data_IF_749992548830
#
_entry.id   IF_749992548830
#
_cell.length_a   1.000
_cell.length_b   1.000
_cell.length_c   1.000
_cell.angle_alpha   90.00
_cell.angle_beta   90.00
_cell.angle_gamma   90.00
#
_symmetry.space_group_name_H-M   'P 1'
#
loop_
_entity.id
_entity.type
_entity.pdbx_description
1 polymer ?
#
# COMPACT_ATOMS: atom_id res chain seq x y z
N UNK A 1 5.39 -2.24 58.86
CA UNK A 1 3.89 -0.83 58.52
C UNK A 1 2.97 -1.34 59.68
N UNK A 2 2.37 -0.44 60.62
CA UNK A 2 1.49 -0.60 61.37
C UNK A 2 0.14 -1.00 61.19
N UNK A 3 -0.44 -1.71 62.20
CA UNK A 3 -1.83 -2.70 61.61
C UNK A 3 -3.17 -1.46 61.53
N UNK A 4 -2.87 -0.39 62.17
CA UNK A 4 -3.78 0.80 61.77
C UNK A 4 -3.79 1.47 60.89
N UNK A 5 -3.10 1.69 59.82
CA UNK A 5 -2.34 2.53 59.15
C UNK A 5 -3.16 1.86 57.58
N UNK A 6 -2.60 0.21 57.75
CA UNK A 6 -2.99 -0.72 56.72
C UNK A 6 -4.41 -0.59 56.68
N UNK A 7 -4.64 -0.84 57.82
CA UNK A 7 -6.69 -1.45 58.05
C UNK A 7 -7.48 -0.39 57.43
N UNK A 8 -6.87 1.22 57.74
CA UNK A 8 -7.65 1.97 57.28
C UNK A 8 -7.31 2.38 55.30
N UNK A 9 -6.19 1.70 55.27
CA UNK A 9 -6.24 2.04 53.79
C UNK A 9 -6.81 1.36 52.67
N UNK A 10 -7.04 -0.06 53.34
CA UNK A 10 -7.84 -1.21 53.06
C UNK A 10 -8.92 -1.13 53.16
N UNK A 11 -9.46 -0.17 53.82
CA UNK A 11 -11.13 0.37 54.07
C UNK A 11 -11.33 1.60 53.38
N UNK A 12 -10.24 1.90 52.80
CA UNK A 12 -10.71 2.96 50.98
C UNK A 12 -10.81 2.54 50.15
N UNK A 13 -10.56 0.99 49.69
CA UNK A 13 -10.47 0.48 48.81
C UNK A 13 -9.29 0.63 48.33
N UNK A 14 -8.27 0.98 48.39
CA UNK A 14 -6.83 0.77 48.06
C UNK A 14 -6.37 -0.56 47.53
N UNK A 15 -5.97 -0.60 46.59
CA UNK A 15 -5.29 -1.91 45.90
C UNK A 15 -3.92 -2.07 46.88
N UNK A 16 -3.00 -3.66 47.23
CA UNK A 16 -2.16 -3.33 47.82
C UNK A 16 -1.01 -2.87 47.12
N UNK A 17 -1.32 -3.17 45.65
CA UNK A 17 -0.34 -1.83 44.66
C UNK A 17 -0.06 -0.52 44.81
N UNK A 18 -1.17 -0.15 45.09
CA UNK A 18 -1.10 1.53 45.61
C UNK A 18 -0.87 1.46 46.71
N UNK A 19 -1.21 0.96 47.37
CA UNK A 19 -0.44 0.86 48.73
C UNK A 19 1.08 0.82 49.50
N UNK A 20 1.31 -0.06 48.06
CA UNK A 20 2.91 -0.79 47.93
C UNK A 20 3.36 1.05 47.33
N UNK A 21 3.34 1.37 46.38
CA UNK A 21 3.81 3.02 45.93
C UNK A 21 3.69 4.22 47.04
N UNK A 22 2.85 4.09 47.77
CA UNK A 22 2.67 4.96 48.87
C UNK A 22 3.87 5.03 49.98
N UNK A 23 3.87 4.01 50.46
CA UNK A 23 5.10 3.76 50.90
C UNK A 23 6.74 3.51 50.63
N UNK A 24 6.59 3.30 49.47
CA UNK A 24 8.20 2.95 48.19
C UNK A 24 8.19 1.65 49.05
N UNK A 25 6.97 0.44 48.86
CA UNK A 25 7.56 -0.72 49.48
C UNK A 25 6.36 -1.47 48.16
N UNK A 26 7.47 -3.06 47.93
CA UNK A 26 6.77 -4.15 47.02
C UNK A 26 5.48 -4.51 47.17
N UNK A 27 4.91 -4.63 46.75
CA UNK A 27 2.79 -5.04 46.93
C UNK A 27 3.55 -6.45 47.36
N UNK A 28 4.07 -7.09 47.23
CA UNK A 28 4.31 -8.55 47.93
C UNK A 28 5.18 -8.26 49.15
N UNK A 29 5.19 -7.43 49.65
CA UNK A 29 5.51 -7.01 51.24
C UNK A 29 4.27 -6.30 51.92
N UNK A 30 3.60 -5.54 51.01
CA UNK A 30 2.46 -5.11 51.71
C UNK A 30 1.46 -6.15 51.81
N UNK A 31 1.14 -6.97 51.11
CA UNK A 31 0.77 -8.27 51.38
C UNK A 31 1.32 -9.26 52.30
N UNK A 32 2.67 -9.18 52.72
CA UNK A 32 3.13 -9.98 53.57
C UNK A 32 2.63 -9.06 55.28
N UNK A 33 2.41 -7.76 55.23
CA UNK A 33 2.24 -7.40 56.39
C UNK A 33 0.60 -7.15 56.35
N UNK A 34 -0.24 -7.38 55.20
CA UNK A 34 -1.58 -7.86 55.43
C UNK A 34 -2.23 -9.19 56.27
N UNK A 35 -1.17 -10.52 55.85
CA UNK A 35 -1.44 -11.33 55.95
C UNK A 35 -0.84 -11.25 57.65
N UNK A 36 0.17 -11.18 58.01
CA UNK A 36 1.09 -10.76 59.31
C UNK A 36 0.17 -10.26 60.21
N UNK A 37 -0.97 -9.23 59.67
CA UNK A 37 -2.15 -8.44 60.44
C UNK A 37 -3.70 -8.70 60.54
N UNK A 38 -3.38 -10.05 60.14
CA UNK A 38 -4.73 -10.80 59.74
C UNK A 38 -5.74 -9.60 59.02
N UNK A 39 -5.49 -9.20 58.03
CA UNK A 39 -5.87 -8.39 57.19
C UNK A 39 -6.47 -8.52 55.72
N UNK A 40 -7.95 -8.76 55.71
CA UNK A 40 -8.49 -9.23 54.17
C UNK A 40 -8.61 -7.78 53.45
N UNK A 41 -7.86 -8.28 52.11
CA UNK A 41 -8.35 -6.91 51.44
C UNK A 41 -9.73 -7.16 50.60
N UNK A 42 -10.34 -6.35 50.72
CA UNK A 42 -11.71 -6.30 50.73
C UNK A 42 -11.80 -6.41 48.53
N UNK A 43 -10.76 -6.11 47.97
CA UNK A 43 -11.19 -6.72 46.19
C UNK A 43 -10.67 -8.25 45.61
N UNK A 44 -10.52 -8.70 46.72
CA UNK A 44 -9.98 -10.33 46.80
C UNK A 44 -11.05 -11.23 45.50
N UNK A 45 -12.31 -10.60 45.63
CA UNK A 45 -13.68 -11.65 44.72
C UNK A 45 -13.55 -10.43 43.16
N UNK A 46 -12.99 -9.61 43.33
CA UNK A 46 -13.22 -9.12 41.65
C UNK A 46 -12.10 -9.79 40.98
N UNK A 47 -10.70 -10.64 41.27
CA UNK A 47 -9.64 -11.30 40.99
C UNK A 47 -10.00 -12.36 41.24
N UNK A 48 -10.93 -12.94 41.57
CA UNK A 48 -11.19 -14.93 41.83
C UNK A 48 -11.58 -15.06 40.57
N UNK A 49 -10.41 -16.66 39.96
CA UNK A 49 -10.04 -17.27 39.08
C UNK A 49 -11.18 -17.62 38.36
N UNK A 50 -12.37 -16.58 37.32
CA UNK A 50 -12.97 -17.36 36.80
C UNK A 50 -11.97 -18.53 35.71
N UNK A 51 -12.41 -19.67 36.01
CA UNK A 51 -11.68 -20.84 35.40
C UNK A 51 -11.96 -20.89 34.12
N UNK A 52 -11.29 -21.82 33.26
CA UNK A 52 -11.02 -21.78 31.88
C UNK A 52 -12.67 -22.01 31.35
N UNK A 53 -12.89 -21.40 30.02
CA UNK A 53 -14.02 -21.42 28.92
C UNK A 53 -13.87 -23.04 28.54
N UNK A 54 -15.15 -23.78 28.57
CA UNK A 54 -15.16 -25.05 28.10
C UNK A 54 -15.20 -25.10 26.20
N UNK A 55 -14.62 -26.12 25.80
CA UNK A 55 -15.07 -26.22 24.39
C UNK A 55 -16.52 -26.66 24.36
N UNK A 56 -17.25 -26.97 24.93
CA UNK A 56 -19.16 -27.26 24.80
C UNK A 56 -19.25 -26.17 24.94
N UNK A 57 -18.92 -24.66 25.74
CA UNK A 57 -19.65 -23.61 25.95
C UNK A 57 -19.14 -23.06 24.62
N UNK A 58 -18.37 -23.09 23.90
CA UNK A 58 -18.18 -22.13 22.63
C UNK A 58 -18.02 -22.65 21.69
N UNK A 59 -18.20 -24.22 21.20
CA UNK A 59 -18.41 -24.55 19.69
C UNK A 59 -19.79 -24.27 19.41
N UNK A 60 -21.03 -24.19 20.11
CA UNK A 60 -22.24 -23.66 20.25
C UNK A 60 -22.55 -22.54 19.66
N UNK A 61 -21.95 -21.84 20.13
CA UNK A 61 -21.84 -19.63 19.78
C UNK A 61 -20.88 -19.59 18.27
N UNK A 62 -20.02 -20.35 18.05
CA UNK A 62 -18.84 -20.29 16.90
C UNK A 62 -20.05 -20.97 15.84
N UNK A 63 -20.83 -21.86 16.28
CA UNK A 63 -21.46 -22.68 15.11
C UNK A 63 -22.88 -21.82 14.67
N UNK A 64 -23.02 -21.19 15.62
CA UNK A 64 -24.11 -20.10 15.65
C UNK A 64 -23.88 -18.55 14.89
N UNK A 65 -22.34 -18.74 14.59
CA UNK A 65 -21.69 -17.66 13.55
C UNK A 65 -21.36 -16.42 14.49
N UNK A 66 -21.58 -16.29 16.10
CA UNK A 66 -21.05 -15.08 16.54
C UNK A 66 -19.75 -14.47 16.77
N UNK A 67 -19.56 -13.51 16.52
CA UNK A 67 -17.99 -12.46 16.44
C UNK A 67 -17.46 -12.60 18.07
N UNK A 68 -16.32 -12.86 17.98
CA UNK A 68 -14.97 -12.31 19.21
C UNK A 68 -16.31 -11.90 19.97
N UNK A 69 -16.31 -10.46 19.76
CA UNK A 69 -16.97 -9.91 21.12
C UNK A 69 -18.58 -10.13 21.35
N UNK A 70 -19.23 -10.72 20.60
CA UNK A 70 -20.29 -11.47 20.74
C UNK A 70 -20.14 -12.60 22.09
N UNK A 71 -19.30 -13.71 21.49
CA UNK A 71 -18.88 -14.44 22.48
C UNK A 71 -18.44 -13.81 23.98
N UNK A 72 -17.86 -12.92 24.02
CA UNK A 72 -17.10 -12.35 25.26
C UNK A 72 -18.27 -12.00 25.97
N UNK A 73 -19.29 -11.17 25.42
CA UNK A 73 -20.66 -10.96 26.26
C UNK A 73 -21.40 -12.28 26.65
N UNK A 74 -21.43 -13.07 25.83
CA UNK A 74 -22.27 -14.46 26.17
C UNK A 74 -22.00 -15.01 27.21
N UNK A 75 -20.41 -15.16 27.31
CA UNK A 75 -19.74 -16.51 27.96
C UNK A 75 -19.22 -15.40 29.43
N UNK A 76 -19.51 -13.78 29.38
CA UNK A 76 -19.16 -13.32 30.59
C UNK A 76 -17.77 -12.61 30.85
N UNK A 77 -16.75 -13.01 29.65
CA UNK A 77 -15.49 -12.93 29.80
C UNK A 77 -14.56 -11.66 28.92
N UNK A 78 -13.79 -11.71 28.78
CA UNK A 78 -12.64 -10.73 27.83
C UNK A 78 -12.46 -11.17 26.59
N UNK A 79 -12.47 -10.59 25.73
CA UNK A 79 -12.44 -10.37 24.52
C UNK A 79 -10.74 -11.80 24.30
N UNK A 80 -9.74 -11.27 25.21
CA UNK A 80 -8.61 -11.43 24.56
C UNK A 80 -8.66 -12.86 25.65
N UNK A 81 -9.91 -13.29 26.38
CA UNK A 81 -9.66 -14.57 27.60
C UNK A 81 -10.18 -16.00 26.21
N UNK A 82 -11.48 -15.31 25.39
CA UNK A 82 -12.19 -15.91 24.37
C UNK A 82 -11.55 -16.26 22.97
N UNK A 83 -10.16 -15.39 22.95
CA UNK A 83 -9.34 -15.54 21.82
C UNK A 83 -8.19 -17.25 22.02
N UNK A 84 -8.30 -16.76 23.85
CA UNK A 84 -7.06 -17.79 23.99
C UNK A 84 -7.42 -19.35 24.07
N UNK A 85 -8.88 -19.47 24.51
CA UNK A 85 -9.50 -20.70 24.14
C UNK A 85 -9.84 -20.80 22.84
N UNK A 86 -10.61 -19.82 22.17
CA UNK A 86 -10.41 -20.33 20.70
C UNK A 86 -9.89 -20.74 19.99
N UNK A 87 -8.62 -20.59 20.28
CA UNK A 87 -7.50 -21.00 19.84
C UNK A 87 -6.56 -21.96 20.25
N UNK A 88 -6.91 -22.30 21.47
CA UNK A 88 -6.60 -23.94 22.22
C UNK A 88 -7.20 -24.87 21.47
N UNK A 89 -8.65 -24.97 21.51
CA UNK A 89 -9.46 -25.82 20.62
C UNK A 89 -9.53 -25.08 19.10
N UNK A 90 -8.63 -24.65 18.50
CA UNK A 90 -8.52 -24.56 17.10
C UNK A 90 -9.98 -23.79 16.32
N UNK A 91 -10.96 -23.53 17.25
CA UNK A 91 -12.04 -22.99 16.47
C UNK A 91 -12.54 -21.64 16.01
N UNK A 92 -12.94 -21.41 14.79
CA UNK A 92 -12.86 -19.94 13.92
C UNK A 92 -14.24 -19.41 13.66
N UNK A 93 -14.71 -18.82 14.12
CA UNK A 93 -15.70 -17.52 14.00
C UNK A 93 -15.96 -17.56 12.45
N UNK A 94 -17.01 -17.61 12.34
CA UNK A 94 -17.88 -18.01 11.06
C UNK A 94 -17.43 -15.96 10.36
N UNK A 95 -17.59 -15.43 11.31
CA UNK A 95 -17.47 -13.54 11.14
C UNK A 95 -15.93 -13.43 10.68
N UNK A 96 -15.26 -13.94 10.95
CA UNK A 96 -13.51 -13.90 10.85
C UNK A 96 -13.35 -14.92 9.43
N UNK A 97 -13.84 -15.99 9.30
CA UNK A 97 -13.94 -16.80 7.47
C UNK A 97 -14.88 -15.65 6.60
N UNK A 98 -15.92 -15.42 6.95
CA UNK A 98 -17.04 -14.59 6.22
C UNK A 98 -16.01 -13.13 5.37
N UNK A 99 -15.19 -12.64 6.78
CA UNK A 99 -14.56 -10.78 6.40
C UNK A 99 -13.04 -11.32 5.36
N UNK A 100 -12.42 -12.78 6.07
CA UNK A 100 -11.53 -13.54 4.83
C UNK A 100 -11.69 -13.46 3.76
N UNK A 101 -12.63 -14.33 3.36
CA UNK A 101 -13.13 -14.27 2.56
C UNK A 101 -13.47 -13.33 1.25
N UNK A 102 -14.18 -12.62 1.72
CA UNK A 102 -15.02 -10.96 1.48
C UNK A 102 -13.82 -10.37 0.60
N UNK A 103 -12.39 -10.07 1.73
CA UNK A 103 -11.43 -9.21 1.92
C UNK A 103 -10.80 -10.39 0.73
N UNK A 104 -10.77 -11.68 0.35
CA UNK A 104 -10.27 -12.38 -0.76
C UNK A 104 -10.71 -12.12 -2.07
N UNK A 105 -12.18 -11.64 -2.12
CA UNK A 105 -12.26 -11.46 -3.14
C UNK A 105 -12.76 -9.99 -3.56
N UNK A 106 -12.43 -8.46 -2.84
CA UNK A 106 -12.20 -7.63 -3.02
C UNK A 106 -11.59 -7.67 -4.20
N UNK A 107 -11.34 -6.53 -5.50
CA UNK A 107 -10.52 -6.57 -6.41
C UNK A 107 -9.88 -5.56 -5.99
N UNK A 108 -10.13 -4.80 -4.94
CA UNK A 108 -8.77 -3.84 -4.44
C UNK A 108 -8.75 -3.55 -2.84
N UNK A 109 -8.32 -3.71 -2.24
CA UNK A 109 -7.98 -3.44 -0.44
C UNK A 109 -6.70 -2.39 -0.57
N UNK A 110 -6.52 -1.55 0.47
CA UNK A 110 -5.41 -1.34 1.21
C UNK A 110 -4.39 -2.46 1.91
N UNK A 111 -3.31 -2.10 1.65
CA UNK A 111 -2.28 -2.98 2.82
C UNK A 111 -0.86 -2.19 2.64
N UNK A 112 -0.14 -2.55 3.72
CA UNK A 112 1.06 -1.96 3.28
C UNK A 112 2.03 -2.63 2.46
N UNK A 113 2.69 -1.99 1.99
CA UNK A 113 3.97 -2.10 0.65
C UNK A 113 5.11 -1.88 1.09
N UNK A 114 6.29 -2.71 1.02
CA UNK A 114 7.32 -2.51 1.91
C UNK A 114 8.07 -1.12 1.44
N UNK A 115 7.65 -0.32 -0.09
CA UNK A 115 8.49 0.36 -0.46
C UNK A 115 7.70 1.93 -0.29
N UNK A 116 6.01 1.42 -0.44
CA UNK A 116 5.59 2.63 -0.93
C UNK A 116 4.43 3.09 0.86
N UNK A 117 4.49 2.36 1.67
CA UNK A 117 3.84 1.94 3.36
C UNK A 117 2.30 1.68 2.68
N UNK A 118 1.46 2.40 3.23
CA UNK A 118 -0.46 2.01 3.18
C UNK A 118 -0.53 2.50 1.84
N UNK A 119 -0.94 1.70 1.06
CA UNK A 119 -1.74 1.84 -0.41
C UNK A 119 -2.27 1.00 -0.71
N UNK A 120 -3.42 1.64 -2.16
CA UNK A 120 -3.88 0.43 -2.37
C UNK A 120 -3.36 -0.59 -3.29
N UNK A 121 -3.86 -1.99 -3.36
CA UNK A 121 -3.32 -2.92 -3.79
C UNK A 121 -4.57 -3.31 -4.96
N UNK A 122 -4.34 -4.21 -6.08
CA UNK A 122 -5.26 -4.83 -6.92
C UNK A 122 -4.89 -6.18 -6.98
N UNK A 123 -6.09 -6.68 -7.00
CA UNK A 123 -6.35 -8.20 -7.18
C UNK A 123 -5.59 -8.97 -8.54
N UNK A 124 -4.28 -9.34 -8.97
CA UNK A 124 -4.25 -10.48 -10.23
C UNK A 124 -4.81 -11.10 -10.85
N UNK A 125 -5.20 -11.81 -11.68
CA UNK A 125 -5.64 -12.60 -12.42
C UNK A 125 -4.98 -14.49 -12.13
N UNK A 126 -3.59 -13.54 -11.96
CA UNK A 126 -3.29 -15.15 -11.37
C UNK A 126 -3.51 -15.58 -9.94
N UNK A 127 -3.81 -14.88 -9.19
CA UNK A 127 -4.14 -14.58 -7.61
C UNK A 127 -3.02 -13.75 -7.14
N UNK A 128 -3.39 -13.70 -6.09
CA UNK A 128 -2.46 -12.38 -4.96
C UNK A 128 -2.89 -11.24 -5.75
N UNK A 129 -1.94 -9.87 -4.71
CA UNK A 129 -2.06 -9.05 -4.52
C UNK A 129 -1.02 -8.04 -5.49
N UNK A 130 -1.47 -6.99 -5.71
CA UNK A 130 -0.07 -5.90 -6.21
C UNK A 130 -0.41 -4.79 -6.27
N UNK A 131 0.40 -3.82 -5.43
CA UNK A 131 0.92 -2.47 -4.79
C UNK A 131 0.58 -1.43 -6.51
N UNK A 132 -0.28 -0.71 -6.14
CA UNK A 132 -0.80 0.01 -7.96
C UNK A 132 0.21 0.65 -8.01
N UNK A 133 0.86 1.53 -6.79
CA UNK A 133 2.03 2.22 -7.23
C UNK A 133 3.33 1.47 -7.56
N UNK A 134 3.53 1.12 -7.43
CA UNK A 134 4.84 -0.20 -7.88
C UNK A 134 4.54 -0.94 -9.28
N UNK A 135 3.10 -1.03 -9.61
CA UNK A 135 2.43 -1.46 -10.82
C UNK A 135 2.95 -0.07 -11.56
N UNK A 136 2.50 1.64 -11.37
CA UNK A 136 2.74 2.58 -11.80
C UNK A 136 3.97 2.63 -12.11
N UNK A 137 4.99 2.41 -11.16
CA UNK A 137 6.55 2.88 -11.10
C UNK A 137 7.26 1.30 -12.20
N UNK A 138 6.32 0.64 -12.01
CA UNK A 138 6.55 -0.40 -13.36
C UNK A 138 6.80 -0.43 -14.38
N UNK A 139 5.48 0.15 -14.96
CA UNK A 139 5.53 0.68 -15.91
C UNK A 139 5.92 2.18 -16.60
N UNK A 140 6.19 3.09 -15.99
CA UNK A 140 7.28 3.88 -16.07
C UNK A 140 8.60 3.63 -16.43
N UNK A 141 8.94 2.64 -15.56
CA UNK A 141 10.61 2.35 -16.16
C UNK A 141 10.55 1.44 -17.31
N UNK A 142 9.65 0.92 -17.55
CA UNK A 142 9.76 0.59 -18.80
C UNK A 142 9.57 1.12 -19.90
N UNK A 143 8.56 2.19 -19.61
CA UNK A 143 8.12 2.76 -21.03
C UNK A 143 10.00 3.88 -20.76
N UNK A 144 10.54 4.34 -20.27
CA UNK A 144 11.84 4.88 -20.26
C UNK A 144 12.86 4.34 -20.88
N UNK A 145 12.94 2.92 -20.51
CA UNK A 145 13.53 1.99 -20.88
C UNK A 145 13.73 1.66 -22.58
N UNK A 146 12.42 1.55 -23.24
CA UNK A 146 12.15 1.50 -24.78
C UNK A 146 12.02 2.51 -25.54
N UNK A 147 11.86 4.16 -24.73
CA UNK A 147 12.02 5.24 -24.82
C UNK A 147 13.27 5.75 -25.28
N UNK A 148 14.56 4.89 -24.38
CA UNK A 148 16.07 5.01 -24.75
C UNK A 148 16.44 4.14 -26.21
N UNK A 149 15.84 3.09 -26.13
CA UNK A 149 16.43 2.33 -27.19
C UNK A 149 15.59 2.80 -28.46
N UNK A 150 14.40 3.38 -28.62
CA UNK A 150 14.06 3.57 -29.79
C UNK A 150 14.47 5.08 -30.13
N UNK A 151 15.05 6.36 -29.41
CA UNK A 151 16.14 6.91 -29.42
C UNK A 151 17.35 7.02 -30.00
N UNK A 152 18.09 5.59 -29.31
CA UNK A 152 19.10 5.25 -30.20
C UNK A 152 19.46 5.19 -31.29
N UNK A 153 18.39 4.30 -31.47
CA UNK A 153 17.85 3.96 -32.67
C UNK A 153 17.85 4.73 -33.73
N UNK A 154 17.32 5.68 -33.06
CA UNK A 154 17.11 7.01 -34.53
C UNK A 154 18.17 7.82 -34.35
N UNK A 155 19.28 7.44 -33.66
CA UNK A 155 20.26 8.86 -33.95
C UNK A 155 20.31 9.17 -33.03
N UNK A 156 19.60 9.38 -31.95
CA UNK A 156 20.14 9.94 -30.32
C UNK A 156 19.76 11.55 -30.04
N UNK A 157 20.01 12.14 -31.36
CA UNK A 157 19.69 13.55 -31.10
C UNK A 157 18.48 14.03 -31.99
N UNK A 158 18.16 15.31 -31.44
CA UNK A 158 17.09 16.17 -32.48
C UNK A 158 17.49 15.94 -34.16
N UNK A 159 16.88 15.90 -35.23
CA UNK A 159 17.48 15.70 -36.63
C UNK A 159 17.02 17.14 -36.73
N UNK A 160 16.30 18.33 -36.43
CA UNK A 160 16.37 19.45 -36.66
C UNK A 160 17.51 20.00 -36.25
N UNK A 161 18.00 20.25 -35.05
CA UNK A 161 19.24 21.22 -33.99
C UNK A 161 19.93 20.37 -33.60
N UNK A 162 20.09 18.81 -33.21
CA UNK A 162 21.47 18.41 -32.70
C UNK A 162 20.83 18.35 -31.22
N UNK A 163 19.95 18.37 -30.42
CA UNK A 163 19.68 18.29 -29.05
C UNK A 163 19.79 16.65 -28.68
N UNK A 164 20.48 16.86 -27.65
CA UNK A 164 20.75 15.20 -27.06
C UNK A 164 21.14 15.05 -25.80
N UNK A 165 20.67 16.00 -24.71
CA UNK A 165 21.04 16.42 -23.16
C UNK A 165 20.24 15.79 -22.36
N UNK A 166 18.58 15.38 -23.44
CA UNK A 166 17.70 14.78 -22.19
C UNK A 166 16.60 14.14 -23.44
N UNK A 167 17.17 12.90 -23.10
CA UNK A 167 15.88 11.68 -24.00
C UNK A 167 14.60 11.86 -23.41
N UNK A 168 14.19 12.48 -22.11
CA UNK A 168 12.91 12.57 -22.30
C UNK A 168 12.14 13.91 -22.82
N UNK A 169 12.76 14.80 -23.21
CA UNK A 169 12.46 16.08 -23.96
C UNK A 169 12.51 15.66 -26.05
N UNK A 170 13.09 14.44 -26.23
CA UNK A 170 13.01 14.30 -27.87
C UNK A 170 11.78 13.44 -27.78
N UNK A 171 11.19 13.77 -29.10
CA UNK A 171 9.97 13.01 -29.60
C UNK A 171 9.67 12.67 -31.12
N UNK A 172 8.76 11.73 -30.82
CA UNK A 172 9.10 11.05 -32.64
C UNK A 172 8.10 11.85 -33.29
N UNK A 173 8.24 12.44 -34.25
CA UNK A 173 7.08 13.14 -35.42
C UNK A 173 7.16 12.25 -36.53
N UNK A 174 6.07 12.02 -36.66
CA UNK A 174 5.17 11.16 -38.36
C UNK A 174 5.27 12.40 -39.29
N UNK A 175 5.96 11.78 -40.31
CA UNK A 175 6.18 12.55 -41.43
C UNK A 175 5.10 12.42 -42.43
N UNK A 176 4.54 11.59 -42.76
CA UNK A 176 3.01 11.41 -43.06
C UNK A 176 1.61 11.08 -41.81
N UNK A 177 0.91 11.83 -41.12
CA UNK A 177 0.36 11.34 -40.16
C UNK A 177 -0.78 10.06 -40.72
N UNK A 178 -0.93 10.11 -41.88
CA UNK A 178 -1.87 9.09 -42.48
C UNK A 178 -1.62 7.62 -42.31
N UNK A 179 -0.01 7.53 -42.51
CA UNK A 179 0.44 6.37 -42.39
C UNK A 179 0.80 5.77 -40.45
N UNK A 180 -0.05 7.05 -39.27
CA UNK A 180 0.24 6.31 -37.97
C UNK A 180 -0.59 5.22 -37.73
N UNK A 181 -0.20 4.10 -37.60
CA UNK A 181 -0.61 2.82 -36.54
C UNK A 181 -0.74 3.06 -35.21
N UNK A 182 -0.15 3.80 -34.40
CA UNK A 182 0.10 4.90 -33.31
C UNK A 182 0.27 5.57 -32.52
N UNK A 183 0.15 6.41 -31.83
CA UNK A 183 1.25 7.54 -31.16
C UNK A 183 2.27 6.99 -30.20
N UNK A 184 3.37 7.02 -30.37
CA UNK A 184 4.43 6.71 -29.86
C UNK A 184 4.34 7.28 -28.07
N UNK A 185 3.95 8.65 -28.49
CA UNK A 185 3.79 9.69 -27.36
C UNK A 185 2.94 9.16 -25.69
N UNK A 186 3.38 9.52 -24.80
CA UNK A 186 2.58 9.71 -23.83
C UNK A 186 1.64 8.33 -23.11
N UNK A 187 1.15 7.59 -24.02
CA UNK A 187 0.08 6.40 -23.63
C UNK A 187 0.48 5.02 -24.59
N UNK A 188 1.63 5.06 -24.83
CA UNK A 188 1.51 3.95 -25.94
C UNK A 188 2.38 3.33 -25.82
N UNK A 189 3.53 2.60 -24.60
CA UNK A 189 4.48 2.03 -25.27
C UNK A 189 3.86 0.59 -24.07
N UNK A 190 3.05 -0.06 -24.42
CA UNK A 190 2.38 -0.99 -23.97
C UNK A 190 2.78 -2.41 -25.06
N UNK A 191 3.21 -2.02 -25.72
CA UNK A 191 3.15 -3.18 -27.26
C UNK A 191 4.65 -3.56 -27.29
N UNK A 192 4.73 -4.93 -28.10
CA UNK A 192 6.45 -5.33 -28.24
C UNK A 192 7.38 -4.14 -28.48
N UNK A 193 8.31 -4.27 -28.10
CA UNK A 193 9.63 -3.49 -28.67
C UNK A 193 9.23 -3.60 -29.85
N UNK A 194 9.21 -4.44 -30.80
CA UNK A 194 9.09 -4.88 -32.12
C UNK A 194 8.30 -4.05 -33.11
N UNK A 195 6.75 -4.07 -32.38
CA UNK A 195 6.12 -2.79 -32.69
C UNK A 195 6.50 -1.71 -32.90
N UNK A 196 6.87 -1.45 -31.60
CA UNK A 196 7.20 0.17 -31.22
C UNK A 196 8.40 0.74 -32.51
N UNK A 197 9.46 -0.17 -32.15
CA UNK A 197 10.78 0.13 -33.54
C UNK A 197 9.78 0.44 -34.91
N UNK A 198 8.87 -1.10 -34.92
CA UNK A 198 8.67 -0.45 -36.38
C UNK A 198 8.18 1.10 -36.50
N UNK A 199 7.32 1.51 -36.18
CA UNK A 199 6.48 2.81 -36.10
C UNK A 199 7.41 3.94 -35.33
N UNK A 200 8.31 3.53 -34.57
CA UNK A 200 9.71 4.74 -34.93
C UNK A 200 10.81 5.14 -35.91
N UNK A 201 10.58 3.73 -36.95
CA UNK A 201 11.09 3.82 -38.34
C UNK A 201 10.65 5.11 -39.44
N UNK A 202 8.96 5.15 -38.82
CA UNK A 202 8.33 5.94 -39.82
C UNK A 202 8.57 7.54 -39.07
N UNK A 203 8.88 7.82 -38.18
CA UNK A 203 8.67 8.87 -37.55
C UNK A 203 10.23 9.81 -37.68
N UNK A 204 10.41 11.04 -37.76
CA UNK A 204 11.68 11.88 -37.23
C UNK A 204 11.85 12.25 -36.14
N UNK A 205 12.78 12.27 -35.39
CA UNK A 205 13.07 12.63 -33.86
C UNK A 205 13.79 13.69 -34.18
N UNK A 206 12.78 14.51 -32.72
CA UNK A 206 12.83 16.03 -32.54
C UNK A 206 12.68 16.17 -31.43
N UNK A 207 13.53 17.30 -31.12
CA UNK A 207 13.58 17.76 -29.28
C UNK A 207 12.01 18.99 -29.51
N UNK A 208 11.00 18.64 -28.25
CA UNK A 208 10.03 19.00 -28.26
C UNK A 208 9.49 20.54 -28.60
N UNK A 209 10.91 21.26 -28.45
CA UNK A 209 10.86 22.70 -29.02
C UNK A 209 10.77 22.53 -30.77
N UNK A 210 11.68 21.82 -31.35
CA UNK A 210 11.59 21.57 -32.83
C UNK A 210 10.47 21.17 -33.08
N UNK A 211 9.82 19.95 -32.10
CA UNK A 211 8.55 19.04 -32.24
C UNK A 211 7.57 20.08 -32.61
N UNK A 212 7.26 20.92 -31.39
CA UNK A 212 6.20 21.99 -31.60
C UNK A 212 6.42 23.57 -32.38
N UNK A 213 7.79 23.73 -32.81
CA UNK A 213 7.81 24.62 -34.24
C UNK A 213 7.55 23.61 -35.51
N UNK A 214 7.36 22.65 -35.97
CA UNK A 214 7.18 21.69 -36.87
C UNK A 214 5.36 21.89 -36.90
N UNK A 215 4.93 21.50 -35.75
CA UNK A 215 3.34 21.32 -35.57
C UNK A 215 2.67 22.92 -35.61
N UNK A 216 3.39 23.69 -35.10
CA UNK A 216 3.17 25.28 -35.74
C UNK A 216 3.73 25.60 -37.08
N UNK A 217 3.98 24.82 -38.02
CA UNK A 217 4.46 24.99 -39.44
C UNK A 217 5.91 25.95 -39.49
N UNK A 218 6.08 26.47 -38.09
CA UNK A 218 7.27 27.21 -38.34
C UNK A 218 8.39 26.55 -38.90
N UNK A 219 8.62 25.59 -38.81
CA UNK A 219 10.07 24.31 -39.35
C UNK A 219 8.92 23.75 -40.51
N UNK A 220 9.73 23.55 -41.47
CA UNK A 220 9.48 22.56 -42.68
C UNK A 220 10.45 21.67 -42.52
N UNK A 221 10.05 20.08 -42.36
CA UNK A 221 10.50 19.06 -42.79
C UNK A 221 10.47 19.01 -44.43
N UNK A 222 11.64 18.56 -44.88
CA UNK A 222 11.94 18.45 -46.39
C UNK A 222 12.76 16.97 -46.38
N UNK A 223 11.57 15.42 -47.05
CA UNK A 223 11.78 14.80 -47.52
C UNK A 223 11.03 13.72 -46.77
N UNK A 224 10.82 12.60 -47.22
CA UNK A 224 9.64 11.36 -47.07
C UNK A 224 10.21 10.57 -45.63
N UNK A 225 11.64 10.20 -45.88
CA UNK A 225 12.62 9.36 -45.52
C UNK A 225 13.29 10.21 -44.23
N UNK A 226 12.67 9.14 -42.42
CA UNK A 226 13.05 9.62 -41.34
C UNK A 226 14.62 9.66 -41.34
N UNK A 227 15.34 8.80 -42.23
CA UNK A 227 17.24 9.26 -42.39
C UNK A 227 17.55 10.34 -42.69
N UNK A 228 16.74 10.97 -43.69
CA UNK A 228 17.22 12.03 -44.66
C UNK A 228 16.36 13.01 -44.89
N UNK A 229 15.80 13.82 -43.67
CA UNK A 229 15.14 14.91 -43.27
C UNK A 229 15.93 16.15 -43.34
N UNK A 230 15.76 16.83 -44.42
CA UNK A 230 16.41 18.89 -43.75
C UNK A 230 15.43 19.33 -43.63
N UNK A 231 15.78 20.07 -42.29
CA UNK A 231 14.90 21.38 -41.87
C UNK A 231 15.09 22.45 -42.58
N UNK A 232 14.03 23.18 -42.98
CA UNK A 232 13.88 24.61 -43.11
C UNK A 232 13.15 25.63 -42.65
N UNK A 233 13.27 26.41 -41.74
CA UNK A 233 12.74 27.86 -41.44
C UNK A 233 11.87 28.28 -42.64
N UNK A 234 10.39 28.17 -42.62
CA UNK A 234 9.36 28.70 -43.41
C UNK A 234 9.83 29.96 -43.10
N UNK A 235 10.51 30.89 -44.79
CA UNK A 235 10.85 32.08 -44.64
C UNK A 235 9.65 33.45 -44.13
N UNK A 236 9.66 34.47 -43.59
CA UNK A 236 8.15 34.62 -43.12
C UNK A 236 7.68 35.52 -44.26
N UNK A 237 6.59 34.74 -44.46
CA UNK A 237 5.80 35.20 -45.69
C UNK A 237 4.54 36.31 -45.30
N UNK A 238 5.31 37.48 -45.04
CA UNK A 238 4.81 38.63 -44.76
C UNK A 238 3.42 38.75 -45.16
N UNK A 239 1.86 39.07 -44.69
CA UNK A 239 0.42 39.11 -46.01
C UNK A 239 1.09 40.52 -45.91
N UNK A 240 1.07 40.36 -47.12
CA UNK A 240 0.72 41.42 -48.33
C UNK A 240 -0.23 41.88 -48.60
#
# INVERSE_FOLDING_TARGET
MDRASLQKLLRQGLSLAEIGKRFDLHESTVGYWARKHGLEAVNRAKHAAKGGLGREELEPLVAAGMSIAEIAEAVGRGKTTVRHWLKEYRLKTKHSERRREMASRATRLVLECSRHGLTEFQRRSTGGYRCLRCRSEAVSRRRRRVKKLLVEGAGGACQACGYNACIAALEFHHLVPAEKSFSLSHRGVARSIAKATLEARKCVLLCANCHAAVEAGVIRLIGQDPAHVQCRAVPDSLPG
#
